data_IF_476094795269
#
_entry.id   IF_476094795269
#
_cell.length_a   1.000
_cell.length_b   1.000
_cell.length_c   1.000
_cell.angle_alpha   90.00
_cell.angle_beta   90.00
_cell.angle_gamma   90.00
#
_symmetry.space_group_name_H-M   'P 1'
#
loop_
_entity.id
_entity.type
_entity.pdbx_description
1 polymer ?
#
# COMPACT_ATOMS: atom_id res chain seq x y z
N UNK A 1 19.54 -21.42 -13.20
CA UNK A 1 18.42 -22.49 -13.40
C UNK A 1 17.63 -21.94 -13.71
N UNK A 2 16.84 -22.68 -14.38
CA UNK A 2 15.26 -22.60 -14.95
C UNK A 2 14.42 -22.69 -13.67
N UNK A 3 13.36 -22.39 -13.63
CA UNK A 3 12.51 -23.31 -12.55
C UNK A 3 11.12 -23.88 -13.28
N UNK A 4 11.21 -25.08 -13.49
CA UNK A 4 10.35 -25.91 -14.08
C UNK A 4 9.01 -25.83 -14.14
N UNK A 5 7.97 -24.93 -12.92
CA UNK A 5 6.49 -24.69 -12.80
C UNK A 5 6.31 -23.35 -13.27
N UNK A 6 7.11 -22.69 -13.83
CA UNK A 6 7.31 -21.03 -13.78
C UNK A 6 5.92 -20.53 -14.12
N UNK A 7 5.08 -21.40 -14.92
CA UNK A 7 3.69 -20.87 -15.36
C UNK A 7 2.64 -20.81 -14.13
N UNK A 8 2.80 -22.01 -13.04
CA UNK A 8 1.72 -21.76 -12.26
C UNK A 8 2.03 -20.60 -11.32
N UNK A 9 3.35 -20.01 -11.28
CA UNK A 9 3.63 -19.08 -10.71
C UNK A 9 3.13 -17.73 -11.10
N UNK A 10 3.34 -17.60 -12.33
CA UNK A 10 2.93 -16.65 -13.29
C UNK A 10 1.08 -16.45 -13.12
N UNK A 11 0.43 -17.52 -12.78
CA UNK A 11 -0.70 -17.49 -12.54
C UNK A 11 -1.31 -17.06 -11.45
N UNK A 12 -0.33 -18.01 -10.56
CA UNK A 12 -0.42 -17.32 -9.27
C UNK A 12 -0.35 -15.79 -9.24
N UNK A 13 0.59 -15.25 -9.54
CA UNK A 13 0.68 -13.65 -9.70
C UNK A 13 -0.58 -13.18 -10.14
N UNK A 14 -1.18 -13.56 -11.50
CA UNK A 14 -2.15 -13.11 -12.25
C UNK A 14 -3.19 -12.99 -10.92
N UNK A 15 -3.84 -14.06 -10.09
CA UNK A 15 -4.60 -14.41 -9.36
C UNK A 15 -4.63 -13.37 -8.52
N UNK A 16 -3.14 -12.92 -7.72
CA UNK A 16 -3.03 -11.62 -6.78
C UNK A 16 -3.20 -10.62 -7.08
N UNK A 17 -2.39 -10.23 -8.47
CA UNK A 17 -2.63 -9.26 -8.58
C UNK A 17 -4.23 -8.79 -9.40
N UNK A 18 -4.98 -9.47 -9.25
CA UNK A 18 -6.72 -9.13 -9.59
C UNK A 18 -7.32 -9.09 -8.40
N UNK A 19 -6.78 -9.44 -7.77
CA UNK A 19 -7.66 -9.41 -6.15
C UNK A 19 -7.01 -8.17 -5.25
N UNK A 20 -5.75 -7.90 -5.48
CA UNK A 20 -4.95 -6.79 -4.74
C UNK A 20 -5.52 -5.21 -5.58
N UNK A 21 -5.57 -5.67 -6.79
CA UNK A 21 -6.21 -4.71 -7.49
C UNK A 21 -7.24 -4.04 -7.62
N UNK A 22 -8.52 -4.78 -7.16
CA UNK A 22 -9.50 -5.45 -7.61
C UNK A 22 -10.40 -3.71 -6.79
N UNK A 23 -11.03 -3.23 -7.01
CA UNK A 23 -11.84 -1.80 -7.02
C UNK A 23 -12.28 -1.83 -5.09
N UNK A 24 -13.27 -3.40 -5.19
CA UNK A 24 -13.93 -3.37 -4.37
C UNK A 24 -13.14 -3.69 -2.89
N UNK A 25 -11.89 -4.01 -3.00
CA UNK A 25 -10.65 -4.79 -2.02
C UNK A 25 -10.13 -3.31 -1.65
N UNK A 26 -10.04 -2.38 -2.06
CA UNK A 26 -9.40 -0.82 -1.84
C UNK A 26 -10.42 -0.20 -0.51
N UNK A 27 -10.02 0.05 0.90
CA UNK A 27 -10.33 0.68 1.80
C UNK A 27 -9.45 2.08 1.76
N UNK A 28 -10.81 3.40 2.09
CA UNK A 28 -10.35 4.49 2.08
C UNK A 28 -9.31 4.82 3.43
N UNK A 29 -8.87 5.64 3.24
CA UNK A 29 -7.74 5.85 4.43
C UNK A 29 -8.46 7.20 4.86
N UNK A 30 -8.43 7.63 6.44
CA UNK A 30 -9.40 9.08 6.53
C UNK A 30 -8.17 9.88 7.37
N UNK A 31 -8.60 11.24 6.59
CA UNK A 31 -7.50 12.39 6.99
C UNK A 31 -8.82 13.41 6.77
N UNK A 32 -9.10 13.77 8.27
CA UNK A 32 -9.52 14.65 8.70
C UNK A 32 -8.76 16.10 8.55
N UNK A 33 -9.70 17.36 8.34
CA UNK A 33 -9.16 18.61 7.75
C UNK A 33 -8.04 19.15 9.14
N UNK A 34 -9.08 18.57 10.31
CA UNK A 34 -8.12 19.43 11.46
C UNK A 34 -7.40 18.49 12.00
N UNK A 35 -6.69 16.98 11.36
CA UNK A 35 -5.67 16.32 11.72
C UNK A 35 -4.26 16.49 10.92
N UNK A 36 -5.00 17.14 9.78
CA UNK A 36 -3.87 17.06 8.65
C UNK A 36 -2.81 18.96 8.48
N UNK A 37 -3.83 19.74 9.04
CA UNK A 37 -3.38 21.32 9.17
C UNK A 37 -3.43 21.66 10.59
N UNK A 38 -1.98 21.38 11.51
CA UNK A 38 -1.00 20.30 11.46
C UNK A 38 -1.26 19.28 11.57
N UNK A 39 -0.43 18.27 10.99
CA UNK A 39 -0.27 17.22 10.91
C UNK A 39 -0.12 16.71 12.07
N UNK A 40 -1.33 15.75 12.57
CA UNK A 40 -1.39 15.44 13.92
C UNK A 40 -1.59 13.91 13.84
N UNK A 41 -0.47 13.09 13.68
CA UNK A 41 -0.51 11.38 13.62
C UNK A 41 -1.35 10.52 14.80
N UNK A 42 -1.56 11.30 15.52
CA UNK A 42 -1.95 10.39 16.71
C UNK A 42 -3.72 10.68 16.53
N UNK A 43 -3.84 11.39 16.28
CA UNK A 43 -5.25 11.66 16.11
C UNK A 43 -6.39 11.15 14.70
N UNK A 44 -4.82 10.82 13.26
CA UNK A 44 -5.18 10.14 12.16
C UNK A 44 -4.77 8.58 12.39
N UNK A 45 -3.99 8.07 13.22
CA UNK A 45 -4.49 6.76 13.82
C UNK A 45 -5.78 6.31 14.79
N UNK A 46 -6.16 7.64 15.24
CA UNK A 46 -7.33 7.23 15.99
C UNK A 46 -8.56 7.42 14.69
N UNK A 47 -8.28 8.08 13.98
CA UNK A 47 -9.43 7.64 13.21
C UNK A 47 -9.39 6.71 11.76
N UNK A 48 -8.16 6.33 11.32
CA UNK A 48 -8.17 5.03 10.86
C UNK A 48 -7.58 3.65 12.10
N UNK A 49 -8.27 3.43 12.80
CA UNK A 49 -7.99 2.78 14.07
C UNK A 49 -8.69 1.18 13.40
N UNK A 50 -9.69 1.33 12.74
CA UNK A 50 -10.48 -0.13 12.18
C UNK A 50 -9.62 -0.57 11.02
N UNK A 51 -9.15 0.21 10.15
CA UNK A 51 -8.41 -0.04 8.96
C UNK A 51 -6.97 -0.73 9.78
N UNK A 52 -6.48 0.08 10.03
CA UNK A 52 -4.82 -0.47 10.80
C UNK A 52 -5.07 -1.64 11.88
N UNK A 53 -5.89 -1.66 12.16
CA UNK A 53 -6.51 -3.45 12.52
C UNK A 53 -6.86 -4.24 11.55
N UNK A 54 -7.65 -4.25 10.76
CA UNK A 54 -7.32 -5.16 9.89
C UNK A 54 -6.61 -5.60 8.98
N UNK A 55 -5.57 -4.45 8.75
CA UNK A 55 -4.47 -5.08 8.02
C UNK A 55 -3.21 -5.78 8.91
N UNK A 56 -3.52 -5.65 10.34
CA UNK A 56 -2.76 -6.30 11.30
C UNK A 56 -2.77 -7.66 10.91
N UNK A 57 -1.35 -8.34 10.87
CA UNK A 57 -1.04 -9.94 11.05
C UNK A 57 -2.29 -10.36 9.36
N UNK A 58 -2.64 -9.88 9.11
CA UNK A 58 -3.28 -10.06 7.51
C UNK A 58 -2.75 -9.95 6.06
N UNK A 59 -1.39 -8.66 6.18
CA UNK A 59 -0.99 -8.20 5.27
C UNK A 59 0.35 -8.09 5.26
N UNK A 60 0.70 -8.96 3.77
CA UNK A 60 2.28 -9.53 3.35
C UNK A 60 2.67 -8.62 1.89
N UNK A 61 1.71 -8.59 1.46
CA UNK A 61 1.56 -7.27 0.15
C UNK A 61 0.50 -6.41 0.09
N UNK A 62 0.94 -5.24 -0.26
CA UNK A 62 0.30 -3.99 -0.37
C UNK A 62 0.26 -2.85 -1.15
N UNK A 63 -1.29 -2.54 -1.50
CA UNK A 63 -0.84 -1.12 -2.55
C UNK A 63 -1.69 0.14 -2.50
N UNK A 64 -0.56 0.89 -2.54
CA UNK A 64 -1.59 2.56 -2.37
C UNK A 64 -1.91 2.98 -3.86
N UNK A 65 -3.52 3.60 -3.82
CA UNK A 65 -3.89 4.36 -4.64
C UNK A 65 -4.34 6.03 -4.27
N UNK A 66 -4.30 6.70 -5.28
CA UNK A 66 -4.63 7.95 -4.85
C UNK A 66 -5.50 8.56 -5.77
N UNK A 67 -6.54 9.75 -5.75
CA UNK A 67 -7.41 10.38 -6.61
C UNK A 67 -7.09 12.25 -5.85
N UNK A 68 -7.24 12.70 -7.42
CA UNK A 68 -7.26 14.11 -6.82
C UNK A 68 -8.56 14.34 -6.58
N UNK A 69 -8.83 15.62 -5.40
CA UNK A 69 -9.72 16.47 -4.56
C UNK A 69 -11.10 16.19 -5.15
N UNK A 70 -11.52 15.81 -6.57
CA UNK A 70 -12.59 16.06 -7.49
C UNK A 70 -12.64 15.15 -8.43
N UNK A 71 -11.82 13.82 -8.21
CA UNK A 71 -11.93 12.70 -8.95
C UNK A 71 -12.23 11.10 -8.19
N UNK A 72 -13.18 10.66 -9.00
CA UNK A 72 -13.53 9.25 -8.17
C UNK A 72 -12.64 8.29 -8.74
N UNK A 73 -11.36 8.84 -9.37
CA UNK A 73 -10.88 7.80 -10.46
C UNK A 73 -9.59 7.70 -9.54
N UNK A 74 -9.12 6.77 -9.18
CA UNK A 74 -7.86 5.92 -7.76
C UNK A 74 -6.70 5.48 -8.93
N UNK A 75 -5.52 6.07 -8.58
CA UNK A 75 -4.17 5.51 -9.97
C UNK A 75 -3.83 4.77 -8.77
N UNK A 76 -3.02 3.56 -9.27
CA UNK A 76 -1.81 2.87 -8.36
C UNK A 76 -1.13 3.77 -8.23
N UNK A 77 -0.33 4.02 -7.25
CA UNK A 77 0.73 4.69 -6.68
C UNK A 77 2.35 3.84 -6.33
N UNK A 78 1.87 2.88 -5.01
CA UNK A 78 3.02 2.23 -4.36
C UNK A 78 2.11 0.67 -4.66
N UNK A 79 3.29 0.01 -4.46
CA UNK A 79 2.89 -1.77 -3.95
C UNK A 79 4.36 -2.13 -3.24
N UNK A 80 4.09 -2.52 -2.32
CA UNK A 80 4.81 -2.82 -1.20
C UNK A 80 4.68 -3.90 -0.33
N UNK A 81 5.56 -4.31 0.00
CA UNK A 81 5.83 -5.83 0.82
C UNK A 81 5.86 -5.56 2.51
N UNK A 82 5.75 -6.63 3.45
CA UNK A 82 6.08 -6.42 4.56
C UNK A 82 5.74 -7.69 5.23
N UNK A 83 6.84 -8.08 6.61
CA UNK A 83 6.26 -9.33 7.15
C UNK A 83 4.80 -9.20 8.10
N UNK A 84 3.85 -9.91 7.84
CA UNK A 84 2.37 -10.18 8.71
C UNK A 84 2.79 -9.28 9.98
N UNK A 85 3.99 -9.63 10.72
CA UNK A 85 4.26 -9.22 12.39
C UNK A 85 4.04 -7.97 12.31
N UNK A 86 4.74 -7.50 10.83
CA UNK A 86 5.11 -5.62 10.78
C UNK A 86 4.14 -4.80 10.00
N UNK A 87 2.98 -5.57 9.20
CA UNK A 87 1.77 -5.17 8.76
C UNK A 87 1.36 -3.96 8.79
N UNK A 88 0.74 -3.74 9.80
CA UNK A 88 0.47 -2.43 10.55
C UNK A 88 1.25 -1.55 10.52
N UNK A 89 2.21 -1.39 11.23
CA UNK A 89 3.08 -0.80 11.73
C UNK A 89 4.42 -0.09 10.37
N UNK A 90 4.18 -1.06 9.04
CA UNK A 90 4.78 -0.43 7.38
C UNK A 90 3.40 0.37 6.94
N UNK A 91 2.31 0.03 7.00
CA UNK A 91 1.05 0.31 6.18
C UNK A 91 0.86 2.01 7.29
N UNK A 92 1.25 1.93 8.74
CA UNK A 92 1.34 2.98 9.19
C UNK A 92 2.33 4.23 9.10
N UNK A 93 3.54 3.56 8.76
CA UNK A 93 4.69 4.35 8.42
C UNK A 93 4.39 5.25 7.03
N UNK A 94 4.01 4.28 6.24
CA UNK A 94 3.79 4.78 4.53
C UNK A 94 2.41 5.94 4.85
N UNK A 95 1.41 6.15 5.53
CA UNK A 95 0.28 6.67 5.33
C UNK A 95 0.40 7.62 6.32
N UNK A 96 0.52 8.10 7.76
CA UNK A 96 0.44 8.71 9.09
C UNK A 96 2.25 8.49 9.63
N UNK A 97 2.34 8.87 9.98
CA UNK A 97 3.88 8.27 10.81
C UNK A 97 5.00 8.05 10.16
N UNK A 98 6.12 8.10 9.95
CA UNK A 98 7.19 8.16 9.28
C UNK A 98 8.37 7.51 10.49
N UNK A 99 8.97 6.62 10.07
CA UNK A 99 10.09 6.04 11.40
C UNK A 99 11.31 6.21 10.22
N UNK A 100 12.08 7.73 11.16
CA UNK A 100 13.41 8.27 10.19
C UNK A 100 14.17 7.05 9.82
N UNK A 101 14.01 5.85 10.22
CA UNK A 101 15.22 4.78 9.40
C UNK A 101 14.75 4.28 7.82
N UNK A 102 13.06 4.53 7.53
CA UNK A 102 12.54 3.74 6.66
C UNK A 102 12.42 4.44 5.12
N UNK A 103 12.48 4.07 4.30
CA UNK A 103 11.99 4.49 3.05
C UNK A 103 10.14 4.61 2.75
N UNK A 104 10.02 5.08 4.02
CA UNK A 104 8.20 5.25 3.91
C UNK A 104 7.95 6.17 2.85
N UNK A 105 6.54 6.23 2.41
CA UNK A 105 5.85 7.28 1.49
C UNK A 105 5.20 8.46 2.04
N UNK A 106 5.24 8.61 3.08
CA UNK A 106 4.68 9.79 3.74
C UNK A 106 4.69 10.85 2.96
N UNK A 107 5.63 11.37 2.91
CA UNK A 107 6.12 12.72 2.46
C UNK A 107 4.81 13.10 1.02
N UNK A 108 4.86 11.60 0.12
CA UNK A 108 3.98 11.95 -0.42
C UNK A 108 2.24 11.72 -0.80
N UNK A 109 2.32 10.84 0.32
CA UNK A 109 0.94 11.33 1.11
C UNK A 109 0.42 12.47 1.49
N UNK A 110 1.59 12.69 2.48
CA UNK A 110 1.04 14.21 3.30
C UNK A 110 0.98 15.02 2.05
N UNK A 111 1.73 15.29 0.90
CA UNK A 111 1.52 16.50 -0.17
C UNK A 111 0.13 16.28 -0.67
N UNK A 112 0.18 15.13 -1.16
CA UNK A 112 -0.79 14.61 -2.12
C UNK A 112 -2.82 14.95 -0.99
N UNK A 113 -2.75 14.84 -0.09
CA UNK A 113 -3.63 15.00 1.09
C UNK A 113 -3.99 16.19 1.37
N UNK A 114 -2.68 16.81 1.13
CA UNK A 114 -2.89 18.37 1.76
C UNK A 114 -3.38 19.16 0.40
N UNK A 115 -3.23 18.95 -0.59
CA UNK A 115 -3.80 19.49 -2.16
C UNK A 115 -5.19 18.72 -2.11
N UNK A 116 -6.02 18.42 -1.41
CA UNK A 116 -7.22 17.85 -1.06
C UNK A 116 -7.32 16.77 -1.72
N UNK A 117 -6.59 15.94 -1.95
CA UNK A 117 -6.34 14.34 -2.54
C UNK A 117 -6.70 13.51 -1.51
N UNK A 118 -7.42 12.30 -2.15
CA UNK A 118 -7.91 10.89 -1.70
C UNK A 118 -6.77 9.37 -1.59
N UNK A 119 -7.19 9.23 -0.69
CA UNK A 119 -6.05 7.80 -0.50
C UNK A 119 -6.65 6.71 -0.55
N UNK A 120 -6.65 5.76 -1.03
CA UNK A 120 -7.15 4.19 -0.63
C UNK A 120 -5.89 2.90 -1.13
N UNK A 121 -6.18 2.52 0.39
CA UNK A 121 -5.04 1.52 0.62
C UNK A 121 -6.00 -0.23 -0.32
N UNK A 122 -5.22 -1.05 -1.08
CA UNK A 122 -5.39 -3.29 -0.40
C UNK A 122 -4.57 -3.39 -0.25
N UNK A 123 -4.64 -4.79 0.61
CA UNK A 123 -3.62 -5.81 0.95
C UNK A 123 -4.35 -6.94 0.85
N UNK A 124 -3.08 -8.35 0.88
CA UNK A 124 -3.91 -9.48 0.30
C UNK A 124 -2.45 -10.45 1.82
N UNK A 125 -2.92 -11.05 1.82
CA UNK A 125 -1.78 -12.55 2.73
C UNK A 125 -1.37 -13.50 1.40
N UNK A 126 0.00 -13.20 1.26
CA UNK A 126 0.84 -14.85 0.60
C UNK A 126 0.97 -15.35 1.60
N UNK A 127 0.72 -17.15 0.62
CA UNK A 127 1.47 -18.12 1.92
C UNK A 127 2.22 -18.95 0.62
N UNK A 128 3.61 -19.61 1.11
CA UNK A 128 4.24 -19.08 2.27
C UNK A 128 4.55 -17.60 2.16
N UNK A 129 4.87 -17.41 3.34
CA UNK A 129 5.28 -15.53 3.44
C UNK A 129 6.29 -15.42 2.49
N UNK A 130 7.43 -15.82 2.37
CA UNK A 130 8.90 -15.80 1.30
C UNK A 130 8.50 -15.54 -0.01
N UNK A 131 7.10 -15.73 -0.24
CA UNK A 131 6.57 -15.26 -1.84
C UNK A 131 6.08 -14.22 -2.02
N UNK A 132 6.09 -13.42 -1.15
CA UNK A 132 5.85 -11.88 -1.26
C UNK A 132 7.06 -10.86 -1.64
N UNK A 133 8.23 -11.42 -1.70
CA UNK A 133 9.40 -10.80 -2.71
C UNK A 133 9.13 -11.14 -3.88
N UNK A 134 9.41 -11.93 -4.21
CA UNK A 134 8.67 -12.23 -6.23
C UNK A 134 7.70 -11.64 -6.48
N UNK A 135 6.61 -11.40 -5.89
CA UNK A 135 5.39 -11.20 -5.94
C UNK A 135 5.06 -9.79 -5.93
N UNK A 136 5.99 -9.11 -5.40
CA UNK A 136 5.92 -7.80 -5.60
C UNK A 136 7.24 -7.25 -6.52
N UNK A 137 8.17 -8.08 -6.39
CA UNK A 137 9.21 -7.71 -7.63
C UNK A 137 8.49 -7.48 -9.00
N UNK A 138 7.96 -8.53 -9.45
CA UNK A 138 7.18 -8.87 -10.49
C UNK A 138 5.65 -8.23 -10.81
N UNK A 139 5.10 -7.55 -9.46
CA UNK A 139 4.04 -6.67 -9.49
C UNK A 139 4.59 -5.30 -10.19
N UNK A 140 5.53 -4.96 -9.08
CA UNK A 140 6.35 -3.26 -9.44
C UNK A 140 6.75 -3.36 -10.90
N UNK A 141 7.35 -4.73 -11.49
CA UNK A 141 7.68 -4.62 -13.09
C UNK A 141 6.92 -4.40 -14.06
N UNK A 142 5.74 -4.99 -13.59
CA UNK A 142 4.04 -4.83 -14.74
C UNK A 142 3.55 -3.98 -14.47
N UNK A 143 3.88 -2.57 -13.34
CA UNK A 143 2.65 -1.67 -13.23
C UNK A 143 4.24 -0.79 -13.16
N UNK A 144 4.73 -0.25 -13.91
CA UNK A 144 5.72 0.68 -13.86
C UNK A 144 4.92 2.37 -13.78
N UNK A 145 3.72 2.31 -13.55
CA UNK A 145 2.91 3.48 -13.78
C UNK A 145 2.65 3.48 -12.05
N UNK A 146 3.01 3.12 -11.66
CA UNK A 146 3.15 2.88 -9.94
C UNK A 146 4.63 3.73 -9.57
N UNK A 147 4.50 5.06 -9.70
CA UNK A 147 5.43 6.25 -9.74
C UNK A 147 6.43 6.22 -8.39
N UNK A 148 5.41 5.92 -6.99
CA UNK A 148 6.33 5.75 -5.92
C UNK A 148 7.37 4.38 -5.58
N UNK A 149 6.96 3.73 -6.52
CA UNK A 149 8.06 2.69 -6.70
C UNK A 149 9.32 2.83 -7.12
N UNK A 150 9.61 4.07 -7.95
CA UNK A 150 10.84 4.73 -9.07
C UNK A 150 11.90 4.60 -7.53
N UNK A 151 11.45 5.74 -6.70
CA UNK A 151 12.87 6.10 -5.91
C UNK A 151 13.51 5.51 -5.41
N UNK A 152 12.76 4.02 -5.04
CA UNK A 152 13.94 2.85 -4.15
C UNK A 152 15.25 2.13 -5.60
N UNK A 153 14.57 2.71 -6.77
CA UNK A 153 15.99 2.11 -7.77
C UNK A 153 17.38 2.88 -7.85
#
# INVERSE_FOLDING_TARGET
>A
MKYREINTLERFLDDVEAELLQEENRCVVSYPQNCISPWDADALDTANKELLGAVSGCANVYAIFTAPSNSSHFSLRYIGKTTRKLARQRIRNHLIKKNERTGAKLQDVTEHVLLGGQVKISWIEIQPESLRNYIEEELIHRHKDADWNRENA
#
